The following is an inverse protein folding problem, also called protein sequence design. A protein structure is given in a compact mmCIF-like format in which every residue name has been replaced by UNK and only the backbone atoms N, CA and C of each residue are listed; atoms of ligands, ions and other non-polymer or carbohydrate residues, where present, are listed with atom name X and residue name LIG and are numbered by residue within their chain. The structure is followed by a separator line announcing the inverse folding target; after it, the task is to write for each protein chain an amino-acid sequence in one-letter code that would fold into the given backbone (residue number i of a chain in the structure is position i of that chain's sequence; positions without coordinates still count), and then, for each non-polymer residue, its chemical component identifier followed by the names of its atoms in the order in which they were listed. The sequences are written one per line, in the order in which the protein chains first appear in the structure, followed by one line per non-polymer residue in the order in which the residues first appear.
data_IF_195313847933
#
_entry.id   IF_195313847933
#
_cell.length_a   1.000
_cell.length_b   1.000
_cell.length_c   1.000
_cell.angle_alpha   90.00
_cell.angle_beta   90.00
_cell.angle_gamma   90.00
#
_symmetry.space_group_name_H-M   'P 1'
#
loop_
_entity.id
_entity.type
_entity.pdbx_description
1 polymer ?
#
# COMPACT_ATOMS: atom_id res chain seq x y z
N UNK A 1 -38.61 22.65 -17.91
CA UNK A 1 -37.04 22.46 -18.25
C UNK A 1 -36.21 22.83 -19.08
N UNK A 2 -35.25 23.75 -18.64
CA UNK A 2 -34.62 24.64 -19.22
C UNK A 2 -33.59 23.69 -20.23
N UNK A 3 -32.99 24.60 -21.14
CA UNK A 3 -32.41 23.81 -22.07
C UNK A 3 -30.79 24.23 -22.25
N UNK A 4 -29.89 23.87 -22.21
CA UNK A 4 -28.21 24.46 -22.40
C UNK A 4 -28.16 24.41 -23.71
N UNK A 5 -27.75 25.94 -24.03
CA UNK A 5 -27.47 26.30 -25.82
C UNK A 5 -26.01 26.47 -25.18
N UNK A 6 -25.43 25.78 -26.66
CA UNK A 6 -24.43 26.13 -26.98
C UNK A 6 -23.90 27.22 -28.00
N UNK A 7 -23.40 28.29 -28.25
CA UNK A 7 -23.17 29.34 -29.13
C UNK A 7 -21.71 29.14 -30.00
N UNK A 8 -21.90 29.04 -31.34
CA UNK A 8 -20.63 29.18 -32.09
C UNK A 8 -20.93 30.48 -32.54
N UNK A 9 -20.06 31.47 -32.35
CA UNK A 9 -20.00 32.80 -33.12
C UNK A 9 -19.27 32.68 -33.94
N UNK A 10 -20.32 32.32 -35.16
CA UNK A 10 -19.76 32.56 -36.64
C UNK A 10 -19.41 34.19 -37.39
N UNK A 11 -18.34 34.46 -37.66
CA UNK A 11 -18.19 36.09 -37.79
C UNK A 11 -18.54 35.98 -39.40
N UNK A 12 -19.96 36.91 -39.67
CA UNK A 12 -20.38 36.79 -41.16
C UNK A 12 -19.38 38.30 -41.57
N UNK A 13 -18.43 37.93 -42.61
CA UNK A 13 -17.96 38.45 -43.51
C UNK A 13 -17.71 37.76 -44.65
N UNK A 14 -18.57 38.31 -45.26
CA UNK A 14 -18.25 38.47 -46.90
C UNK A 14 -17.72 39.73 -47.56
N UNK A 15 -16.47 39.30 -48.21
CA UNK A 15 -15.75 40.70 -48.76
C UNK A 15 -16.61 41.05 -50.09
N UNK A 16 -17.65 40.58 -51.02
CA UNK A 16 -18.43 40.87 -52.04
C UNK A 16 -19.70 40.32 -51.91
N UNK A 17 -20.86 41.43 -51.44
CA UNK A 17 -21.75 41.63 -50.71
C UNK A 17 -23.24 41.09 -51.57
N UNK A 18 -23.01 39.98 -51.66
CA UNK A 18 -24.70 39.41 -52.62
C UNK A 18 -25.40 38.00 -52.22
N UNK A 19 -24.97 37.00 -51.36
CA UNK A 19 -25.46 35.83 -51.13
C UNK A 19 -24.73 35.60 -49.90
N UNK A 20 -25.51 35.40 -48.56
CA UNK A 20 -25.41 35.24 -47.82
C UNK A 20 -26.16 33.68 -48.01
N UNK A 21 -25.88 32.55 -47.69
CA UNK A 21 -26.07 30.58 -47.92
C UNK A 21 -26.54 31.15 -46.26
N UNK A 22 -27.91 30.86 -46.26
CA UNK A 22 -28.96 30.41 -44.95
C UNK A 22 -28.62 28.72 -45.22
N UNK A 23 -27.80 28.14 -44.41
CA UNK A 23 -27.76 26.84 -43.82
C UNK A 23 -28.80 26.82 -42.26
N UNK A 24 -29.58 26.10 -42.29
CA UNK A 24 -30.49 26.48 -40.83
C UNK A 24 -29.93 25.67 -39.98
N UNK A 25 -28.51 26.33 -39.70
CA UNK A 25 -27.57 25.77 -38.31
C UNK A 25 -28.10 26.33 -37.10
N UNK A 26 -29.41 26.02 -37.13
CA UNK A 26 -30.16 25.56 -35.24
C UNK A 26 -28.74 25.72 -34.01
N UNK A 27 -28.48 26.20 -33.22
CA UNK A 27 -27.83 26.23 -32.18
C UNK A 27 -27.90 23.99 -31.82
N UNK A 28 -26.52 23.88 -31.36
CA UNK A 28 -27.20 22.02 -30.78
C UNK A 28 -27.39 22.48 -29.18
N UNK A 29 -28.58 21.75 -29.36
CA UNK A 29 -29.34 22.22 -27.61
C UNK A 29 -29.42 20.66 -27.04
N UNK A 30 -28.99 20.84 -25.53
CA UNK A 30 -28.73 19.61 -24.60
C UNK A 30 -30.17 20.02 -23.59
N UNK A 31 -30.93 19.12 -23.31
CA UNK A 31 -31.33 19.12 -21.75
C UNK A 31 -30.89 19.83 -20.84
N UNK A 32 -31.08 20.50 -19.69
CA UNK A 32 -30.09 20.25 -18.94
C UNK A 32 -29.83 19.52 -17.84
N UNK A 33 -30.97 18.36 -17.76
CA UNK A 33 -30.35 17.09 -17.09
C UNK A 33 -29.72 16.33 -17.78
N UNK A 34 -29.47 15.95 -19.34
CA UNK A 34 -28.76 15.35 -19.65
C UNK A 34 -26.93 16.26 -19.88
N UNK A 35 -26.95 17.04 -19.55
CA UNK A 35 -25.81 18.01 -19.23
C UNK A 35 -25.38 17.66 -17.39
N UNK A 36 -26.38 17.77 -16.82
CA UNK A 36 -25.89 17.62 -15.35
C UNK A 36 -25.65 15.78 -15.26
N UNK A 37 -26.15 15.00 -15.94
CA UNK A 37 -26.18 13.76 -15.92
C UNK A 37 -24.26 13.72 -16.59
N UNK A 38 -24.03 14.54 -17.28
CA UNK A 38 -23.07 13.99 -18.23
C UNK A 38 -21.72 14.25 -16.86
N UNK A 39 -22.13 16.11 -16.43
CA UNK A 39 -21.46 16.13 -15.38
C UNK A 39 -21.14 15.37 -14.56
N UNK A 40 -21.70 14.88 -13.67
CA UNK A 40 -21.62 14.07 -12.82
C UNK A 40 -20.70 12.79 -13.00
N UNK A 41 -21.11 12.47 -14.41
CA UNK A 41 -20.25 11.14 -14.30
C UNK A 41 -18.46 11.49 -15.13
N UNK A 42 -18.39 12.58 -15.24
CA UNK A 42 -16.95 13.09 -14.84
C UNK A 42 -16.39 13.19 -13.62
N UNK A 43 -17.43 13.73 -12.78
CA UNK A 43 -16.96 14.09 -11.81
C UNK A 43 -16.61 12.66 -10.80
N UNK A 44 -17.43 11.72 -11.08
CA UNK A 44 -17.27 10.41 -10.65
C UNK A 44 -15.93 9.56 -10.74
N UNK A 45 -15.91 9.60 -12.11
CA UNK A 45 -14.56 9.37 -13.02
C UNK A 45 -13.48 10.33 -12.73
N UNK A 46 -13.56 11.56 -12.40
CA UNK A 46 -12.19 11.90 -11.70
C UNK A 46 -11.99 12.13 -10.39
N UNK A 47 -12.62 11.78 -9.63
CA UNK A 47 -12.55 11.01 -8.05
C UNK A 47 -11.74 9.51 -7.77
N UNK A 48 -12.34 9.01 -8.97
CA UNK A 48 -12.06 7.57 -9.12
C UNK A 48 -10.33 7.74 -9.68
N UNK A 49 -10.36 8.39 -10.53
CA UNK A 49 -8.67 8.86 -10.98
C UNK A 49 -8.04 8.87 -10.16
N UNK A 50 -8.12 10.09 -9.17
CA UNK A 50 -7.95 10.69 -8.05
C UNK A 50 -7.31 9.29 -6.92
N UNK A 51 -8.28 8.68 -6.59
CA UNK A 51 -7.99 7.60 -5.66
C UNK A 51 -6.95 6.71 -6.34
N UNK A 52 -7.62 6.09 -7.68
CA UNK A 52 -6.21 5.06 -8.22
C UNK A 52 -4.81 5.36 -8.05
N UNK A 53 -4.69 6.79 -8.56
CA UNK A 53 -3.04 7.41 -8.36
C UNK A 53 -2.93 7.24 -6.78
N UNK A 54 -3.71 7.78 -5.85
CA UNK A 54 -3.18 7.60 -4.44
C UNK A 54 -2.45 5.84 -4.19
N UNK A 55 -3.47 5.26 -4.56
CA UNK A 55 -2.85 3.60 -4.44
C UNK A 55 -2.00 3.32 -5.18
N UNK A 56 -1.78 3.60 -6.53
CA UNK A 56 -0.59 3.20 -7.12
C UNK A 56 0.29 4.21 -6.75
N UNK A 57 0.81 5.16 -5.98
CA UNK A 57 2.06 5.41 -5.10
C UNK A 57 2.03 4.95 -4.03
N UNK A 58 0.68 4.92 -3.28
CA UNK A 58 1.45 3.73 -2.11
C UNK A 58 2.02 2.55 -2.39
N UNK A 59 1.06 1.59 -3.26
CA UNK A 59 2.12 0.74 -4.29
C UNK A 59 3.30 0.89 -4.69
N UNK A 60 3.79 1.77 -5.20
CA UNK A 60 4.86 2.00 -5.87
C UNK A 60 6.00 2.03 -4.49
N UNK A 61 5.72 3.02 -3.71
CA UNK A 61 6.44 3.03 -1.91
C UNK A 61 6.53 1.57 -1.50
N UNK A 62 5.56 0.90 -2.07
CA UNK A 62 5.95 -0.66 -0.90
C UNK A 62 6.95 -1.52 -1.96
N UNK A 63 6.55 -1.39 -3.22
CA UNK A 63 7.58 -2.09 -3.93
C UNK A 63 8.88 -1.22 -4.15
N UNK A 64 8.91 -0.12 -3.94
CA UNK A 64 10.63 0.22 -3.68
C UNK A 64 11.55 -0.21 -2.28
N UNK A 65 10.66 -0.24 -1.16
CA UNK A 65 11.07 -0.49 -0.39
C UNK A 65 11.03 -2.14 -0.05
N UNK A 66 10.28 -2.60 -0.77
CA UNK A 66 10.53 -4.65 -0.85
C UNK A 66 12.21 -4.66 -1.69
N UNK A 67 12.41 -4.15 -2.98
CA UNK A 67 13.43 -3.84 -3.82
C UNK A 67 14.81 -3.39 -3.01
N UNK A 68 14.13 -2.26 -1.86
CA UNK A 68 15.40 -2.39 -1.38
C UNK A 68 15.99 -3.60 -0.27
N UNK A 69 15.06 -4.27 0.10
CA UNK A 69 14.87 -5.35 1.23
C UNK A 69 15.58 -6.37 0.21
N UNK A 70 15.13 -6.82 -0.85
CA UNK A 70 15.88 -8.00 -1.75
C UNK A 70 17.21 -7.68 -2.01
N UNK A 71 17.93 -6.19 -2.13
CA UNK A 71 18.84 -5.61 -2.59
C UNK A 71 20.20 -6.07 -1.28
N UNK A 72 19.44 -5.87 0.03
CA UNK A 72 20.36 -5.75 1.19
C UNK A 72 20.18 -7.37 1.35
N UNK A 73 19.43 -8.50 0.83
CA UNK A 73 19.28 -9.69 1.13
C UNK A 73 20.35 -10.57 0.42
N UNK A 74 20.16 -9.80 -0.87
CA UNK A 74 21.27 -10.36 -2.07
C UNK A 74 22.38 -10.03 -1.49
N UNK A 75 23.07 -8.58 -1.15
CA UNK A 75 24.01 -8.37 -0.54
C UNK A 75 24.80 -8.98 0.24
N UNK A 76 24.15 -9.19 1.32
CA UNK A 76 24.49 -10.59 2.51
C UNK A 76 24.40 -12.10 1.79
N UNK A 77 23.59 -12.39 1.09
CA UNK A 77 24.02 -14.08 0.67
C UNK A 77 25.68 -13.98 0.37
N UNK A 78 25.91 -12.93 -0.66
CA UNK A 78 27.07 -12.90 -1.78
C UNK A 78 28.00 -12.62 -0.39
N UNK A 79 27.61 -11.98 0.87
CA UNK A 79 28.75 -11.63 1.37
C UNK A 79 29.53 -13.15 1.79
N UNK A 80 28.16 -13.99 2.35
CA UNK A 80 28.13 -14.78 3.13
C UNK A 80 28.89 -16.46 2.35
N UNK A 81 28.51 -16.28 0.85
CA UNK A 81 29.37 -16.99 -0.16
C UNK A 81 30.28 -16.84 -0.20
N UNK A 82 30.54 -15.40 -0.52
CA UNK A 82 32.36 -15.27 -0.82
C UNK A 82 32.99 -16.02 0.36
N UNK A 83 32.77 -15.63 1.62
CA UNK A 83 33.52 -16.02 3.14
C UNK A 83 33.73 -17.87 2.99
N UNK A 84 32.21 -18.65 2.85
CA UNK A 84 32.74 -19.82 2.31
C UNK A 84 33.56 -20.19 1.43
N UNK A 85 33.10 -19.67 -0.03
CA UNK A 85 34.33 -20.00 -0.95
C UNK A 85 36.16 -19.45 -0.32
N UNK A 86 36.15 -18.20 0.34
CA UNK A 86 37.56 -18.67 1.09
C UNK A 86 37.89 -19.66 1.78
N UNK A 87 37.07 -20.22 2.73
CA UNK A 87 37.03 -20.92 3.85
C UNK A 87 37.37 -22.19 2.97
N UNK A 88 37.21 -22.56 1.96
CA UNK A 88 37.02 -23.89 1.04
C UNK A 88 38.28 -23.48 0.32
N UNK A 89 38.56 -22.64 -0.45
CA UNK A 89 39.97 -22.19 -1.27
C UNK A 89 41.15 -22.46 -0.40
N UNK A 90 40.87 -22.07 0.54
CA UNK A 90 42.32 -21.87 1.73
C UNK A 90 42.45 -23.33 2.29
N UNK A 91 41.81 -24.21 2.78
CA UNK A 91 41.52 -25.49 3.21
C UNK A 91 42.60 -26.04 4.26
N UNK A 92 43.01 -25.10 4.90
CA UNK A 92 43.66 -25.02 6.15
C UNK A 92 43.09 -24.05 7.13
N UNK A 93 43.74 -24.01 8.59
CA UNK A 93 43.59 -23.63 10.01
C UNK A 93 43.69 -21.88 9.59
N UNK A 94 42.96 -21.23 8.89
CA UNK A 94 42.32 -19.68 9.04
C UNK A 94 41.94 -19.62 10.18
N UNK A 95 42.21 -19.41 11.15
CA UNK A 95 41.39 -18.76 12.36
C UNK A 95 40.23 -18.08 11.15
N UNK A 96 39.04 -18.05 11.55
CA UNK A 96 37.83 -17.27 10.85
C UNK A 96 38.11 -15.87 10.85
N UNK A 97 37.76 -14.70 9.81
CA UNK A 97 37.53 -13.49 10.49
C UNK A 97 36.92 -13.04 10.98
N UNK A 98 36.58 -13.97 12.46
CA UNK A 98 35.79 -14.15 13.21
C UNK A 98 35.30 -12.68 13.49
N UNK A 99 35.75 -11.79 13.09
CA UNK A 99 35.33 -10.27 13.52
C UNK A 99 34.59 -10.20 12.36
N UNK A 100 34.59 -10.50 10.68
CA UNK A 100 33.85 -10.33 9.82
C UNK A 100 32.65 -11.30 9.83
N UNK A 101 32.98 -12.70 10.03
CA UNK A 101 31.67 -13.49 10.08
C UNK A 101 30.34 -13.56 11.00
N UNK A 102 31.02 -12.98 12.37
CA UNK A 102 30.26 -12.64 13.36
C UNK A 102 29.60 -10.97 13.20
N UNK A 103 30.05 -10.24 12.27
CA UNK A 103 29.32 -8.96 12.01
C UNK A 103 28.63 -9.64 11.05
N UNK A 104 28.75 -10.28 9.85
CA UNK A 104 27.81 -10.63 8.63
C UNK A 104 26.72 -11.61 9.40
N UNK A 105 26.51 -12.56 10.92
CA UNK A 105 26.10 -13.01 10.97
C UNK A 105 25.10 -12.67 11.69
N UNK A 106 25.53 -11.26 12.27
CA UNK A 106 24.61 -10.14 13.13
C UNK A 106 23.58 -9.74 12.15
N UNK A 107 24.59 -9.11 11.55
CA UNK A 107 23.57 -8.12 10.67
C UNK A 107 22.33 -9.22 9.70
N UNK A 108 22.43 -10.43 9.39
CA UNK A 108 21.68 -10.95 8.87
C UNK A 108 20.40 -11.26 10.17
N UNK A 109 20.53 -11.76 11.01
CA UNK A 109 20.38 -11.80 12.54
C UNK A 109 19.05 -10.81 12.33
N UNK A 110 20.03 -9.30 12.83
CA UNK A 110 18.93 -8.09 12.44
C UNK A 110 17.75 -8.16 11.35
N UNK A 111 18.85 -8.23 10.15
CA UNK A 111 17.55 -8.44 8.98
C UNK A 111 16.55 -9.46 8.50
N UNK A 112 16.51 -10.29 9.52
CA UNK A 112 15.35 -11.63 9.76
C UNK A 112 14.83 -11.09 10.65
N UNK A 113 15.35 -10.64 11.61
CA UNK A 113 14.53 -10.59 13.03
C UNK A 113 13.29 -9.56 12.50
N UNK A 114 12.40 -10.42 12.81
CA UNK A 114 11.17 -9.72 13.00
C UNK A 114 10.84 -7.63 13.63
N UNK A 115 11.18 -7.02 12.44
CA UNK A 115 11.00 -5.74 12.59
C UNK A 115 9.67 -5.32 13.46
N UNK A 116 9.56 -5.33 14.59
CA UNK A 116 8.58 -5.57 15.46
C UNK A 116 7.25 -5.86 14.92
N UNK A 117 6.95 -6.52 14.54
CA UNK A 117 5.25 -6.71 13.92
C UNK A 117 4.42 -6.40 15.19
N UNK A 118 3.75 -5.51 14.84
CA UNK A 118 2.66 -4.39 15.80
C UNK A 118 2.12 -4.82 16.38
N UNK A 119 1.84 -6.62 15.80
CA UNK A 119 0.95 -7.24 16.64
C UNK A 119 1.41 -8.18 17.43
N UNK A 120 2.39 -8.14 18.44
CA UNK A 120 2.40 -8.98 19.23
C UNK A 120 1.76 -8.56 20.77
N UNK A 121 0.97 -9.81 20.99
CA UNK A 121 -0.01 -10.29 22.10
C UNK A 121 1.00 -10.61 23.26
N UNK A 122 0.34 -9.94 24.36
CA UNK A 122 0.93 -10.14 25.30
C UNK A 122 0.40 -11.37 26.37
N UNK A 123 1.16 -11.99 26.95
CA UNK A 123 0.83 -13.39 27.44
C UNK A 123 -0.29 -13.36 28.65
N UNK A 124 -1.33 -14.63 28.66
CA UNK A 124 -2.50 -14.40 30.19
C UNK A 124 -1.95 -14.15 30.62
N UNK A 125 -3.10 -14.63 31.68
CA UNK A 125 -2.61 -13.61 33.40
C UNK A 125 -2.53 -14.88 34.02
N UNK A 126 -2.35 -16.26 33.10
CA UNK A 126 -1.43 -17.49 33.56
C UNK A 126 -0.22 -17.53 33.29
N UNK A 127 0.39 -16.59 32.36
CA UNK A 127 1.65 -16.69 31.61
C UNK A 127 1.80 -17.26 30.47
N UNK A 128 0.92 -18.01 29.74
CA UNK A 128 1.01 -18.39 28.53
C UNK A 128 0.91 -17.63 27.37
N UNK A 129 1.80 -18.17 26.18
CA UNK A 129 2.14 -17.41 25.06
C UNK A 129 1.51 -17.56 24.04
N UNK A 130 0.79 -18.90 24.07
CA UNK A 130 -0.05 -19.61 23.13
C UNK A 130 -1.14 -18.46 23.30
N UNK A 131 -1.06 -17.14 22.46
CA UNK A 131 -2.50 -16.42 22.05
C UNK A 131 -2.77 -16.15 21.18
N UNK A 132 -3.78 -15.78 20.39
CA UNK A 132 -4.04 -15.26 19.30
C UNK A 132 -5.54 -14.36 19.37
N UNK A 133 -5.63 -13.19 17.90
CA UNK A 133 -6.77 -12.41 17.30
C UNK A 133 -7.18 -12.83 16.59
N UNK A 134 -8.30 -13.37 16.17
CA UNK A 134 -9.14 -13.36 15.19
C UNK A 134 -10.51 -13.19 15.23
N UNK A 135 -11.33 -12.24 13.45
CA UNK A 135 -12.69 -12.58 13.88
C UNK A 135 -13.09 -11.75 15.33
N UNK A 136 -12.57 -10.81 15.56
CA UNK A 136 -13.01 -10.38 16.65
C UNK A 136 -12.87 -10.72 18.22
N UNK A 137 -11.98 -12.08 17.94
CA UNK A 137 -11.56 -12.60 19.39
C UNK A 137 -10.24 -12.72 19.33
N UNK A 138 -9.66 -12.69 20.70
CA UNK A 138 -8.69 -12.60 21.16
C UNK A 138 -8.75 -13.86 22.22
N UNK A 139 -7.72 -14.91 22.39
CA UNK A 139 -7.88 -16.04 23.16
C UNK A 139 -6.92 -16.52 23.21
N UNK A 140 -6.35 -17.11 24.65
CA UNK A 140 -5.53 -18.20 25.07
C UNK A 140 -5.88 -19.57 24.55
N UNK A 141 -5.18 -20.05 23.66
CA UNK A 141 -5.25 -21.51 23.26
C UNK A 141 -4.66 -22.78 24.31
N UNK A 142 -4.26 -22.31 25.42
CA UNK A 142 -4.45 -23.49 26.56
C UNK A 142 -4.71 -23.33 27.67
N UNK A 143 -5.51 -21.75 28.44
CA UNK A 143 -6.34 -22.00 29.16
C UNK A 143 -7.75 -21.14 29.44
N UNK A 144 -8.08 -21.25 27.91
CA UNK A 144 -9.22 -20.67 27.29
C UNK A 144 -9.71 -19.47 27.64
N UNK A 145 -9.10 -18.73 27.93
CA UNK A 145 -9.40 -17.33 28.48
C UNK A 145 -9.27 -16.09 27.32
N UNK A 146 -10.62 -15.87 27.25
CA UNK A 146 -10.80 -15.02 26.04
C UNK A 146 -11.49 -13.28 26.05
N UNK A 147 -11.64 -12.08 25.07
CA UNK A 147 -12.07 -11.24 24.72
C UNK A 147 -12.47 -11.31 23.63
N UNK A 148 -13.33 -10.37 23.67
CA UNK A 148 -14.38 -10.37 22.38
C UNK A 148 -14.43 -9.08 21.79
N UNK A 149 -14.41 -8.52 20.93
CA UNK A 149 -14.61 -7.37 20.24
C UNK A 149 -15.25 -7.05 18.59
N UNK A 150 -15.56 -5.69 18.29
CA UNK A 150 -15.98 -5.48 16.97
C UNK A 150 -15.37 -6.22 15.64
N UNK A 151 -13.78 -6.36 15.91
CA UNK A 151 -12.87 -6.31 14.80
C UNK A 151 -11.85 -7.23 15.54
N UNK A 152 -10.90 -7.74 15.15
CA UNK A 152 -9.41 -8.16 15.26
C UNK A 152 -8.61 -7.32 16.09
N UNK A 153 -8.59 -6.06 15.07
CA UNK A 153 -7.67 -4.69 16.14
C UNK A 153 -8.12 -4.62 17.64
N UNK A 154 -9.35 -4.28 17.81
CA UNK A 154 -10.04 -3.79 18.83
C UNK A 154 -10.17 -4.96 20.10
N UNK A 155 -10.19 -6.57 19.57
CA UNK A 155 -9.32 -7.32 20.38
C UNK A 155 -8.34 -7.48 21.05
N UNK A 156 -7.45 -7.08 19.83
CA UNK A 156 -5.79 -7.41 20.17
C UNK A 156 -5.61 -6.18 21.30
N UNK A 157 -5.80 -4.98 21.04
CA UNK A 157 -5.56 -4.00 21.44
C UNK A 157 -6.21 -4.30 23.22
N UNK A 158 -7.53 -4.30 22.99
CA UNK A 158 -8.32 -5.01 24.34
C UNK A 158 -7.12 -5.70 25.39
N UNK A 159 -6.68 -6.91 24.77
CA UNK A 159 -6.04 -7.71 25.10
C UNK A 159 -5.10 -7.62 25.82
N UNK A 160 -3.79 -6.43 24.96
CA UNK A 160 -2.69 -6.24 25.29
C UNK A 160 -3.02 -5.10 26.59
N UNK A 161 -3.81 -4.20 26.44
CA UNK A 161 -4.17 -3.38 27.73
C UNK A 161 -4.63 -4.13 28.95
N UNK A 162 -5.58 -5.14 29.01
CA UNK A 162 -5.57 -6.20 30.18
C UNK A 162 -4.52 -7.13 30.63
N UNK A 163 -3.61 -7.11 29.69
CA UNK A 163 -2.84 -8.04 30.14
C UNK A 163 -1.14 -7.26 30.00
N UNK A 164 -0.91 -6.55 30.34
CA UNK A 164 0.08 -5.31 30.78
C UNK A 164 1.39 -6.40 30.84
N UNK A 165 2.52 -6.48 29.47
CA UNK A 165 3.95 -7.15 30.04
C UNK A 165 4.67 -6.64 31.09
N UNK A 166 4.68 -8.19 31.63
CA UNK A 166 5.38 -8.22 32.85
C UNK A 166 6.98 -8.36 32.53
#
# INVERSE_FOLDING_TARGET
MSEVHRYKVVKMLSEEGNRISYDPHGPEVVLASAFDGATRLFLDAAERAVASERREKELQQRLTAADERADTATSLIQRIVANFDTEIEFHEDVEPNELEHDQVLTEMREFLSPKDTEWRMHPCKNGHRDVGAAGGVAHCYTCDEKITAGNTQEAFEQWNATHPAT
#
